data_IF_474987802305
#
_entry.id   IF_474987802305
#
_cell.length_a   1.000
_cell.length_b   1.000
_cell.length_c   1.000
_cell.angle_alpha   90.00
_cell.angle_beta   90.00
_cell.angle_gamma   90.00
#
_symmetry.space_group_name_H-M   'P 1'
#
loop_
_entity.id
_entity.type
_entity.pdbx_description
1 polymer ?
#
# COMPACT_ATOMS: atom_id res chain seq x y z
N UNK A 1 -4.25 -18.51 28.82
CA UNK A 1 -3.56 -17.19 28.61
C UNK A 1 -3.74 -17.23 26.86
N UNK A 2 -3.56 -18.45 26.18
CA UNK A 2 -3.31 -18.53 24.84
C UNK A 2 -4.86 -19.01 24.20
N UNK A 3 -5.74 -19.51 24.93
CA UNK A 3 -6.99 -19.91 24.69
C UNK A 3 -7.88 -18.72 25.48
N UNK A 4 -7.85 -18.48 25.83
CA UNK A 4 -8.72 -16.88 26.52
C UNK A 4 -8.46 -15.50 25.69
N UNK A 5 -7.25 -15.70 24.89
CA UNK A 5 -6.91 -14.77 24.44
C UNK A 5 -7.67 -15.23 22.71
N UNK A 6 -8.07 -16.47 22.62
CA UNK A 6 -8.65 -16.93 21.30
C UNK A 6 -10.05 -16.65 21.71
N UNK A 7 -10.60 -16.73 22.72
CA UNK A 7 -11.88 -16.63 22.67
C UNK A 7 -12.44 -15.09 23.30
N UNK A 8 -11.55 -14.25 23.39
CA UNK A 8 -11.69 -13.01 23.44
C UNK A 8 -11.42 -12.20 21.82
N UNK A 9 -10.77 -12.69 20.97
CA UNK A 9 -11.06 -12.46 19.72
C UNK A 9 -12.36 -13.00 18.59
N UNK A 10 -12.85 -14.43 19.62
CA UNK A 10 -13.72 -14.99 18.50
C UNK A 10 -14.91 -13.88 19.24
N UNK A 11 -15.16 -13.34 20.17
CA UNK A 11 -16.22 -12.59 20.80
C UNK A 11 -16.40 -11.46 20.04
N UNK A 12 -15.39 -10.82 20.25
CA UNK A 12 -14.92 -9.55 19.17
C UNK A 12 -15.44 -9.73 18.01
N UNK A 13 -15.18 -10.45 16.82
CA UNK A 13 -15.49 -10.62 15.42
C UNK A 13 -16.64 -10.87 15.48
N UNK A 14 -17.14 -11.74 16.57
CA UNK A 14 -18.85 -12.05 16.53
C UNK A 14 -19.53 -11.05 16.63
N UNK A 15 -19.57 -10.18 17.57
CA UNK A 15 -20.28 -9.03 18.36
C UNK A 15 -19.55 -8.14 17.21
N UNK A 16 -19.09 -7.66 16.11
CA UNK A 16 -18.82 -7.22 14.84
C UNK A 16 -19.47 -7.41 13.71
N UNK A 17 -19.06 -8.68 13.36
CA UNK A 17 -20.07 -9.27 12.54
C UNK A 17 -21.80 -9.49 12.23
N UNK A 18 -21.81 -9.77 13.27
CA UNK A 18 -23.61 -9.51 14.13
C UNK A 18 -23.87 -8.07 14.01
N UNK A 19 -23.05 -7.05 14.35
CA UNK A 19 -23.33 -5.57 14.37
C UNK A 19 -23.42 -5.27 12.80
N UNK A 20 -22.13 -5.32 11.57
CA UNK A 20 -22.22 -4.95 10.23
C UNK A 20 -23.15 -6.00 9.57
N UNK A 21 -23.35 -7.16 10.32
CA UNK A 21 -24.59 -7.80 9.61
C UNK A 21 -26.30 -6.64 9.48
N UNK A 22 -26.24 -6.92 10.56
CA UNK A 22 -27.97 -5.97 10.45
C UNK A 22 -27.50 -4.09 10.11
N UNK A 23 -26.40 -3.93 9.87
CA UNK A 23 -26.48 -2.57 9.43
C UNK A 23 -26.84 -2.93 7.90
N UNK A 24 -26.02 -3.99 6.89
CA UNK A 24 -26.01 -4.68 5.84
C UNK A 24 -27.47 -4.85 5.05
N UNK A 25 -28.16 -5.62 6.34
CA UNK A 25 -29.59 -6.24 5.93
C UNK A 25 -30.43 -4.65 5.88
N UNK A 26 -30.05 -3.91 6.91
CA UNK A 26 -31.72 -2.69 7.14
C UNK A 26 -31.03 -1.73 5.77
N UNK A 27 -29.83 -1.50 5.30
CA UNK A 27 -29.28 -0.56 4.35
C UNK A 27 -29.57 -1.26 2.72
N UNK A 28 -29.39 -2.44 2.78
CA UNK A 28 -30.02 -2.94 1.84
C UNK A 28 -31.62 -2.99 1.34
N UNK A 29 -32.68 -3.47 2.33
CA UNK A 29 -33.73 -3.35 3.00
C UNK A 29 -34.38 -2.25 2.51
N UNK A 30 -33.79 -1.21 2.53
CA UNK A 30 -34.19 0.15 2.51
C UNK A 30 -33.70 0.80 1.00
N UNK A 31 -32.88 0.25 0.54
CA UNK A 31 -32.42 0.56 -0.92
C UNK A 31 -33.67 -0.30 -1.55
N UNK A 32 -34.11 -1.21 -1.31
CA UNK A 32 -34.80 -2.19 -2.49
C UNK A 32 -36.46 -1.23 -1.96
N UNK A 33 -36.69 -0.96 -0.81
CA UNK A 33 -38.13 -0.11 -0.63
C UNK A 33 -38.01 1.00 -1.16
N UNK A 34 -37.08 1.98 -0.74
CA UNK A 34 -36.50 3.29 -1.14
C UNK A 34 -36.60 3.51 -2.76
N UNK A 35 -35.85 2.43 -3.62
CA UNK A 35 -34.97 3.04 -4.76
C UNK A 35 -35.82 2.19 -5.69
N UNK A 36 -36.50 2.62 -6.31
CA UNK A 36 -37.94 2.65 -7.54
C UNK A 36 -37.21 2.59 -8.55
N UNK A 37 -36.32 1.92 -9.47
CA UNK A 37 -36.10 1.29 -10.41
C UNK A 37 -36.79 2.05 -11.82
N UNK A 38 -36.54 2.69 -12.88
CA UNK A 38 -37.48 3.50 -13.67
C UNK A 38 -37.08 2.63 -14.81
N UNK A 39 -38.42 1.68 -15.25
CA UNK A 39 -38.42 0.82 -16.07
C UNK A 39 -38.82 1.36 -17.91
N UNK A 40 -37.10 1.79 -18.32
CA UNK A 40 -37.39 2.16 -19.83
C UNK A 40 -37.74 1.39 -20.85
N UNK A 41 -37.92 -0.31 -20.24
CA UNK A 41 -37.98 -0.99 -21.24
C UNK A 41 -39.64 -0.97 -21.94
N UNK A 42 -40.73 -0.16 -21.56
CA UNK A 42 -41.95 0.13 -22.33
C UNK A 42 -42.54 1.65 -23.04
N UNK A 43 -41.81 2.14 -23.37
CA UNK A 43 -42.24 3.13 -24.94
C UNK A 43 -41.87 2.68 -25.99
N UNK A 44 -42.52 2.11 -27.38
CA UNK A 44 -42.18 2.06 -28.39
C UNK A 44 -42.52 3.48 -28.95
N UNK A 45 -41.65 4.65 -28.68
CA UNK A 45 -41.85 5.66 -30.01
C UNK A 45 -40.72 7.02 -29.95
N UNK A 46 -39.52 6.50 -30.08
CA UNK A 46 -38.54 7.65 -31.12
C UNK A 46 -37.03 6.42 -31.02
N UNK A 47 -36.34 6.42 -32.37
CA UNK A 47 -35.04 5.27 -32.26
C UNK A 47 -34.13 6.57 -32.20
N UNK A 48 -33.84 6.96 -30.75
CA UNK A 48 -32.76 7.81 -30.82
C UNK A 48 -32.59 8.26 -28.87
N UNK A 49 -31.39 7.98 -28.23
CA UNK A 49 -30.91 8.03 -27.19
C UNK A 49 -31.26 7.25 -25.96
N UNK A 50 -31.21 6.30 -25.60
CA UNK A 50 -30.81 5.65 -24.48
C UNK A 50 -31.58 4.06 -23.99
N UNK A 51 -31.64 3.50 -24.91
CA UNK A 51 -31.70 1.98 -24.67
C UNK A 51 -30.72 1.35 -24.31
N UNK A 52 -30.14 0.43 -23.04
CA UNK A 52 -29.08 0.00 -23.18
C UNK A 52 -29.26 -1.24 -24.20
N UNK A 53 -28.53 -1.76 -24.57
CA UNK A 53 -28.16 -2.58 -25.57
C UNK A 53 -28.64 -4.31 -25.22
N UNK A 54 -29.23 -5.12 -25.20
CA UNK A 54 -29.13 -6.57 -24.83
C UNK A 54 -28.43 -7.09 -26.10
N UNK A 55 -26.91 -7.14 -26.00
CA UNK A 55 -25.78 -7.56 -26.51
C UNK A 55 -25.79 -9.07 -26.46
N UNK A 56 -25.99 -9.95 -27.20
CA UNK A 56 -25.20 -11.35 -27.17
C UNK A 56 -23.58 -11.42 -26.64
N UNK A 57 -23.72 -12.32 -26.22
CA UNK A 57 -22.33 -12.50 -25.29
C UNK A 57 -21.38 -12.96 -26.70
N UNK A 58 -21.20 -12.95 -27.72
CA UNK A 58 -20.61 -12.84 -28.80
C UNK A 58 -20.21 -11.61 -28.90
N UNK A 59 -21.23 -10.85 -29.05
CA UNK A 59 -21.66 -9.34 -29.19
C UNK A 59 -20.87 -8.61 -28.23
N UNK A 60 -20.40 -8.67 -27.21
CA UNK A 60 -20.40 -8.23 -25.93
C UNK A 60 -18.52 -8.32 -26.10
N UNK A 61 -18.64 -9.72 -26.37
CA UNK A 61 -16.86 -9.54 -26.58
C UNK A 61 -16.05 -9.14 -28.19
N UNK A 62 -16.69 -8.79 -29.01
CA UNK A 62 -16.21 -8.11 -29.77
C UNK A 62 -16.49 -6.23 -29.63
N UNK A 63 -17.52 -6.27 -28.84
CA UNK A 63 -17.62 -4.73 -28.26
C UNK A 63 -16.84 -4.54 -27.07
N UNK A 64 -16.19 -5.32 -26.39
CA UNK A 64 -15.13 -5.28 -25.33
C UNK A 64 -13.67 -5.09 -26.17
N UNK A 65 -13.52 -5.76 -27.20
CA UNK A 65 -12.34 -5.41 -28.01
C UNK A 65 -12.20 -3.99 -29.29
N UNK A 66 -13.51 -3.64 -29.10
CA UNK A 66 -13.92 -2.27 -29.65
C UNK A 66 -13.17 -1.28 -29.07
N UNK A 67 -13.69 -1.09 -27.23
CA UNK A 67 -13.64 -0.43 -26.45
C UNK A 67 -12.10 0.02 -26.22
N UNK A 68 -11.29 -1.67 -25.80
CA UNK A 68 -9.90 -1.75 -25.65
C UNK A 68 -9.21 -0.81 -26.73
N UNK A 69 -9.38 -1.04 -27.99
CA UNK A 69 -8.85 0.15 -29.14
C UNK A 69 -8.91 1.19 -29.19
N UNK A 70 -9.69 1.44 -28.32
CA UNK A 70 -9.81 2.98 -28.66
C UNK A 70 -8.90 3.43 -27.88
N UNK A 71 -8.26 4.92 -28.88
CA UNK A 71 -6.64 6.10 -28.81
C UNK A 71 -7.17 6.06 -26.76
N UNK A 72 -8.01 6.98 -26.30
CA UNK A 72 -8.34 7.22 -24.93
C UNK A 72 -8.46 5.76 -24.05
N UNK A 73 -9.08 4.88 -24.35
CA UNK A 73 -8.95 4.17 -23.44
C UNK A 73 -7.29 2.91 -23.20
N UNK A 74 -6.80 3.01 -24.13
CA UNK A 74 -5.37 2.09 -24.56
C UNK A 74 -4.70 3.40 -23.55
N UNK A 75 -4.22 4.69 -23.47
CA UNK A 75 -3.74 5.46 -22.67
C UNK A 75 -4.04 5.18 -21.25
N UNK A 76 -5.53 4.86 -20.71
CA UNK A 76 -6.00 4.67 -19.53
C UNK A 76 -5.78 3.65 -19.08
N UNK A 77 -5.90 2.40 -19.95
CA UNK A 77 -5.30 1.24 -19.43
C UNK A 77 -4.03 1.05 -18.93
N UNK A 78 -3.03 1.98 -20.64
CA UNK A 78 -1.45 2.29 -19.72
C UNK A 78 -1.50 2.83 -18.20
N UNK A 79 -2.43 3.82 -18.03
CA UNK A 79 -2.20 4.88 -16.54
C UNK A 79 -2.47 3.88 -15.87
N UNK A 80 -3.20 2.58 -16.06
CA UNK A 80 -3.98 1.68 -14.53
C UNK A 80 -3.12 0.59 -14.25
N UNK A 81 -2.51 0.30 -15.54
CA UNK A 81 -1.44 -1.75 -15.84
C UNK A 81 -0.47 -1.12 -15.68
N UNK A 82 -0.31 0.35 -15.89
CA UNK A 82 1.54 0.69 -16.58
C UNK A 82 1.87 2.16 -15.70
N UNK A 83 2.82 2.13 -14.90
CA UNK A 83 4.19 3.28 -15.32
C UNK A 83 4.63 2.37 -16.54
N UNK A 84 3.81 3.03 -18.20
CA UNK A 84 4.98 3.00 -19.10
C UNK A 84 4.69 1.43 -19.72
N UNK A 85 4.03 1.15 -21.29
CA UNK A 85 4.49 0.84 -22.59
C UNK A 85 2.88 0.86 -23.70
N UNK A 86 2.39 2.34 -24.48
CA UNK A 86 2.71 2.07 -25.61
C UNK A 86 3.50 3.24 -25.96
N UNK A 87 4.66 3.61 -26.86
CA UNK A 87 4.97 4.08 -27.29
C UNK A 87 4.52 4.20 -28.94
N UNK A 88 4.56 5.61 -29.31
CA UNK A 88 3.52 5.63 -30.42
C UNK A 88 3.95 4.87 -31.36
N UNK A 89 3.34 3.97 -31.32
CA UNK A 89 3.22 3.40 -33.04
C UNK A 89 3.10 4.14 -34.04
N UNK A 90 3.63 5.20 -34.38
CA UNK A 90 3.91 5.78 -35.62
C UNK A 90 4.74 6.57 -35.58
N UNK A 91 6.37 6.32 -35.72
CA UNK A 91 7.34 6.88 -37.22
C UNK A 91 8.52 6.08 -36.73
N UNK A 92 8.79 5.70 -38.37
CA UNK A 92 10.27 5.24 -38.38
C UNK A 92 11.62 5.68 -37.49
N UNK A 93 12.53 5.09 -37.27
CA UNK A 93 14.21 5.59 -37.35
C UNK A 93 15.09 5.17 -36.17
N UNK A 94 15.47 3.84 -36.59
CA UNK A 94 17.22 3.80 -35.83
C UNK A 94 17.72 4.81 -35.23
N UNK A 95 18.11 3.98 -33.63
CA UNK A 95 19.61 4.19 -32.92
C UNK A 95 19.38 3.75 -31.51
N UNK A 96 20.39 2.17 -31.53
CA UNK A 96 20.48 1.63 -30.22
C UNK A 96 21.07 2.84 -29.68
N UNK A 97 20.71 2.74 -27.99
CA UNK A 97 21.49 2.95 -26.61
C UNK A 97 20.66 2.64 -24.88
N UNK A 98 21.42 1.82 -24.51
CA UNK A 98 21.28 1.93 -23.26
C UNK A 98 19.60 1.59 -22.33
N UNK A 99 19.78 0.37 -22.18
CA UNK A 99 19.27 -0.44 -21.60
C UNK A 99 19.45 0.15 -19.79
N UNK A 100 18.45 0.80 -19.40
CA UNK A 100 18.10 0.94 -17.63
C UNK A 100 16.87 0.99 -17.23
N UNK A 101 16.44 -0.01 -16.85
CA UNK A 101 15.19 0.17 -16.43
C UNK A 101 14.05 1.21 -16.00
N UNK A 102 13.20 1.03 -16.97
CA UNK A 102 11.25 1.92 -16.61
C UNK A 102 10.53 0.82 -16.26
N UNK A 103 10.37 0.09 -15.25
CA UNK A 103 9.33 -0.28 -15.33
C UNK A 103 8.68 -0.03 -13.47
N UNK A 104 7.45 1.14 -13.62
CA UNK A 104 7.05 1.39 -12.56
C UNK A 104 6.19 2.65 -12.36
N UNK A 105 4.76 2.21 -12.48
CA UNK A 105 3.72 2.57 -12.42
C UNK A 105 2.74 1.89 -10.87
N UNK A 106 1.79 2.47 -10.38
CA UNK A 106 1.70 1.93 -9.01
C UNK A 106 2.87 0.92 -8.03
N UNK A 107 4.30 1.32 -8.16
CA UNK A 107 4.98 0.62 -7.10
C UNK A 107 5.48 1.81 -6.27
N UNK A 108 4.65 3.15 -6.24
CA UNK A 108 4.95 4.05 -5.11
C UNK A 108 4.36 3.92 -3.82
N UNK A 109 3.15 2.98 -3.94
CA UNK A 109 2.50 2.65 -2.31
C UNK A 109 2.91 1.12 -2.17
N UNK A 110 3.56 0.43 -2.81
CA UNK A 110 3.45 -0.86 -3.09
C UNK A 110 3.86 -1.74 -1.64
N UNK A 111 5.25 -0.60 -1.52
CA UNK A 111 6.28 -1.34 -0.78
C UNK A 111 5.54 -0.74 0.89
N UNK A 112 4.80 0.51 1.38
CA UNK A 112 4.43 0.98 2.53
C UNK A 112 2.79 -0.13 2.88
N UNK A 113 2.18 -0.38 1.34
CA UNK A 113 0.83 -1.04 1.49
C UNK A 113 1.50 -2.23 2.01
N UNK A 114 2.08 -3.27 1.51
CA UNK A 114 2.46 -4.55 1.20
C UNK A 114 3.39 -5.17 2.49
N UNK A 115 4.32 -4.17 2.90
CA UNK A 115 5.30 -4.82 3.58
C UNK A 115 5.52 -4.35 5.23
N UNK A 116 4.51 -2.95 5.03
CA UNK A 116 4.36 -2.04 6.81
C UNK A 116 3.84 -3.39 7.77
N UNK A 117 2.79 -3.91 7.07
CA UNK A 117 1.91 -4.56 8.17
C UNK A 117 3.22 -6.16 8.17
N UNK A 118 3.57 -6.88 7.71
CA UNK A 118 4.50 -7.87 7.38
C UNK A 118 5.95 -7.59 8.52
N UNK A 119 6.29 -6.09 8.28
CA UNK A 119 7.21 -5.52 9.24
C UNK A 119 6.75 -5.60 10.78
N UNK A 120 5.59 -5.16 10.61
CA UNK A 120 5.08 -4.94 12.16
C UNK A 120 5.13 -6.34 13.58
N UNK A 121 4.49 -7.19 12.42
CA UNK A 121 4.12 -8.54 12.92
C UNK A 121 5.68 -9.06 12.96
N UNK A 122 6.81 -9.08 12.31
CA UNK A 122 8.25 -9.37 12.47
C UNK A 122 8.95 -8.73 13.84
N UNK A 123 8.48 -7.43 13.90
CA UNK A 123 9.12 -6.84 15.11
C UNK A 123 8.41 -7.09 16.67
N UNK A 124 7.45 -7.88 16.40
CA UNK A 124 6.90 -8.81 18.04
C UNK A 124 5.27 -8.22 17.69
N UNK A 125 4.62 -7.16 17.10
CA UNK A 125 3.37 -6.77 16.93
C UNK A 125 2.04 -7.94 17.06
N UNK A 126 0.94 -8.06 17.61
CA UNK A 126 0.22 -9.13 18.15
C UNK A 126 -0.68 -8.55 17.05
N UNK A 127 -1.08 -9.72 16.42
CA UNK A 127 -1.49 -9.88 14.61
C UNK A 127 -2.75 -9.47 15.01
N UNK A 128 -3.46 -9.43 15.91
CA UNK A 128 -4.61 -9.12 16.22
C UNK A 128 -4.85 -7.72 16.49
N UNK A 129 -4.07 -6.97 17.38
CA UNK A 129 -4.44 -6.09 17.32
C UNK A 129 -4.16 -5.24 16.34
N UNK A 130 -3.24 -5.23 15.38
CA UNK A 130 -2.89 -4.96 13.60
C UNK A 130 -4.54 -5.16 13.27
N UNK A 131 -4.96 -6.56 13.26
CA UNK A 131 -6.22 -6.63 12.82
C UNK A 131 -7.45 -5.91 12.70
N UNK A 132 -7.35 -5.55 14.30
CA UNK A 132 -8.65 -5.06 14.63
C UNK A 132 -8.12 -3.12 14.36
N UNK A 133 -7.10 -3.02 13.79
CA UNK A 133 -7.08 -1.69 13.60
C UNK A 133 -7.92 -1.48 12.28
N UNK A 134 -7.76 -2.13 11.37
CA UNK A 134 -8.58 -2.42 9.73
C UNK A 134 -10.28 -2.70 10.38
N UNK A 135 -10.34 -2.92 11.43
CA UNK A 135 -11.82 -3.12 11.95
C UNK A 135 -12.63 -1.82 12.03
N UNK A 136 -11.81 -1.12 12.89
CA UNK A 136 -12.00 0.34 12.89
C UNK A 136 -11.91 1.31 11.89
N UNK A 137 -11.20 1.17 10.93
CA UNK A 137 -11.54 1.48 9.78
C UNK A 137 -12.44 1.42 8.50
N UNK A 138 -13.38 0.36 9.08
CA UNK A 138 -14.31 0.06 8.18
C UNK A 138 -15.46 1.24 8.09
N UNK A 139 -15.61 1.87 9.13
CA UNK A 139 -17.08 3.26 9.29
C UNK A 139 -16.64 4.18 8.46
N UNK A 140 -14.94 4.87 8.56
CA UNK A 140 -14.32 5.90 7.86
C UNK A 140 -14.90 5.68 6.20
N UNK A 141 -14.42 4.48 5.65
CA UNK A 141 -14.94 4.09 4.73
C UNK A 141 -16.34 3.97 3.65
N UNK A 142 -17.32 3.78 4.98
CA UNK A 142 -18.40 4.21 4.65
C UNK A 142 -18.73 5.56 4.50
N UNK A 143 -18.32 6.56 5.46
CA UNK A 143 -18.55 7.92 5.64
C UNK A 143 -18.04 8.73 4.64
N UNK A 144 -16.72 8.63 4.12
CA UNK A 144 -15.94 9.08 3.51
C UNK A 144 -16.48 9.34 1.90
N UNK A 145 -16.98 8.77 1.29
CA UNK A 145 -17.91 8.31 0.51
C UNK A 145 -18.99 9.74 0.17
N UNK A 146 -19.79 9.64 1.13
CA UNK A 146 -20.52 10.33 1.65
C UNK A 146 -19.91 11.92 1.63
N UNK A 147 -19.38 12.41 2.30
CA UNK A 147 -18.43 13.42 2.65
C UNK A 147 -18.31 13.83 0.97
N UNK A 148 -17.08 12.77 0.52
CA UNK A 148 -16.76 13.27 -0.54
C UNK A 148 -17.44 13.63 -2.00
N UNK A 149 -18.33 12.98 -1.94
CA UNK A 149 -19.29 12.74 -3.12
C UNK A 149 -19.91 14.10 -4.06
N UNK A 150 -19.72 15.40 -3.14
CA UNK A 150 -19.72 16.46 -3.99
C UNK A 150 -18.37 16.82 -4.98
N UNK A 151 -17.63 16.72 -4.22
CA UNK A 151 -15.98 16.91 -4.56
C UNK A 151 -15.78 15.48 -5.61
N UNK A 152 -16.03 14.55 -5.64
CA UNK A 152 -16.43 13.52 -6.95
C UNK A 152 -17.19 13.45 -7.98
N UNK A 153 -18.45 13.44 -7.60
CA UNK A 153 -19.48 14.23 -8.70
C UNK A 153 -19.11 15.13 -9.55
N UNK A 154 -18.33 15.87 -9.50
CA UNK A 154 -18.20 17.29 -10.30
C UNK A 154 -17.36 16.75 -12.23
N UNK A 155 -17.32 17.96 -12.50
CA UNK A 155 -16.87 17.80 -13.82
C UNK A 155 -15.56 16.87 -14.28
N UNK A 156 -14.90 17.59 -12.90
CA UNK A 156 -13.42 16.83 -13.05
C UNK A 156 -12.84 16.24 -11.95
N UNK A 157 -13.28 14.65 -11.52
CA UNK A 157 -13.20 13.68 -10.38
C UNK A 157 -11.55 13.43 -10.28
N UNK A 158 -10.79 13.91 -11.19
CA UNK A 158 -9.18 13.07 -10.94
C UNK A 158 -8.58 14.23 -10.35
N UNK A 159 -8.91 15.37 -10.50
CA UNK A 159 -8.65 16.48 -9.67
C UNK A 159 -8.28 16.34 -7.81
N UNK A 160 -8.98 15.97 -7.40
CA UNK A 160 -8.82 14.91 -6.24
C UNK A 160 -7.85 13.64 -6.04
N UNK A 161 -7.92 13.07 -7.33
CA UNK A 161 -6.81 11.89 -7.27
C UNK A 161 -5.37 12.83 -7.09
N UNK A 162 -5.24 13.93 -7.90
CA UNK A 162 -4.11 14.21 -8.05
C UNK A 162 -3.56 14.87 -7.06
N UNK A 163 -4.73 15.58 -5.62
CA UNK A 163 -4.44 16.52 -4.76
C UNK A 163 -3.99 14.96 -3.64
N UNK A 164 -4.77 13.84 -3.73
CA UNK A 164 -4.38 13.20 -2.87
C UNK A 164 -3.08 12.30 -3.08
N UNK A 165 -2.91 12.20 -3.81
CA UNK A 165 -1.38 11.24 -4.74
C UNK A 165 -0.43 11.83 -3.66
N UNK A 166 0.11 13.05 -3.55
CA UNK A 166 1.15 13.31 -2.96
C UNK A 166 1.52 13.42 -1.46
N UNK A 167 0.21 13.77 -0.98
CA UNK A 167 -0.34 13.48 0.68
C UNK A 167 0.29 11.93 0.86
N UNK A 168 -0.47 10.83 0.17
CA UNK A 168 0.02 9.69 -0.16
C UNK A 168 1.06 9.05 0.01
N UNK A 169 1.91 9.44 -1.10
CA UNK A 169 3.66 9.70 -1.19
C UNK A 169 4.09 9.78 0.54
N UNK A 170 3.57 11.03 0.83
CA UNK A 170 4.06 11.80 2.29
C UNK A 170 4.09 10.75 3.49
N UNK A 171 2.61 9.82 3.64
CA UNK A 171 1.94 9.40 4.50
C UNK A 171 2.90 8.08 4.18
N UNK A 172 3.06 7.88 3.09
CA UNK A 172 4.56 6.28 3.05
C UNK A 172 5.82 6.72 3.59
N UNK A 173 6.15 7.72 3.38
CA UNK A 173 7.27 8.20 4.34
C UNK A 173 7.75 8.28 5.82
N UNK A 174 6.39 8.76 6.09
CA UNK A 174 5.91 8.53 7.39
C UNK A 174 5.87 7.61 8.06
N UNK A 175 5.10 6.37 7.74
CA UNK A 175 5.01 5.34 7.77
C UNK A 175 5.98 4.66 7.99
N UNK A 176 7.25 4.93 7.19
CA UNK A 176 8.81 4.08 6.86
C UNK A 176 9.43 4.72 8.21
N UNK A 177 8.83 6.13 8.35
CA UNK A 177 9.82 6.54 9.76
C UNK A 177 9.11 5.88 11.02
N UNK A 178 7.86 5.91 10.88
CA UNK A 178 7.30 4.95 12.17
C UNK A 178 7.85 3.76 12.20
N UNK A 179 7.88 2.77 11.67
CA UNK A 179 8.42 1.61 11.46
C UNK A 179 9.77 1.72 11.88
N UNK A 180 10.76 2.69 11.67
CA UNK A 180 12.07 2.83 12.40
C UNK A 180 12.08 2.74 13.62
N UNK A 181 10.79 4.20 14.19
CA UNK A 181 10.92 4.62 15.71
C UNK A 181 10.66 3.69 16.42
N UNK A 182 9.52 2.61 15.60
CA UNK A 182 8.63 1.47 16.83
C UNK A 182 9.80 0.58 17.66
N UNK A 183 10.87 -0.36 17.21
CA UNK A 183 11.39 -0.77 18.33
C UNK A 183 12.08 -0.16 18.89
N UNK A 184 12.57 1.15 19.10
CA UNK A 184 12.72 2.04 20.57
C UNK A 184 11.71 2.18 21.79
N UNK A 185 10.61 1.84 21.89
CA UNK A 185 9.53 1.11 22.51
C UNK A 185 9.09 -0.18 23.10
N UNK A 186 10.07 -1.22 22.65
CA UNK A 186 10.07 -2.33 23.38
C UNK A 186 10.04 -2.61 24.50
N UNK A 187 9.18 -2.74 25.30
CA UNK A 187 9.37 -3.03 26.42
C UNK A 187 10.25 -4.39 27.01
N UNK A 188 10.55 -4.53 27.99
CA UNK A 188 11.15 -5.82 28.46
C UNK A 188 10.55 -6.65 28.47
N UNK A 189 9.12 -6.73 28.43
CA UNK A 189 8.38 -7.61 28.39
C UNK A 189 8.15 -8.52 26.92
N UNK A 190 8.15 -7.48 26.13
CA UNK A 190 7.91 -7.92 24.34
C UNK A 190 6.75 -6.84 24.07
N UNK A 191 6.26 -6.51 24.68
CA UNK A 191 4.78 -5.90 24.31
C UNK A 191 5.16 -4.73 24.21
N UNK A 192 4.18 -3.74 23.41
CA UNK A 192 4.25 -2.05 23.36
C UNK A 192 3.32 -1.05 24.27
N UNK A 193 3.73 -0.24 24.48
CA UNK A 193 2.97 0.96 25.15
C UNK A 193 1.20 1.30 24.43
N UNK A 194 0.77 1.06 24.91
CA UNK A 194 -0.95 1.63 24.25
C UNK A 194 -0.47 2.84 23.35
N UNK A 195 0.01 3.89 23.90
CA UNK A 195 -0.07 5.31 23.27
C UNK A 195 0.82 4.82 21.75
N UNK A 196 1.87 3.59 21.80
CA UNK A 196 1.84 3.28 20.25
C UNK A 196 0.95 3.22 19.30
N UNK A 197 0.71 2.03 20.05
CA UNK A 197 -0.59 1.98 18.94
C UNK A 197 -1.64 2.81 18.58
N UNK A 198 -1.71 3.71 19.45
CA UNK A 198 -2.74 4.88 19.05
C UNK A 198 -2.42 5.49 17.92
N UNK A 199 -1.15 5.98 18.06
CA UNK A 199 -0.02 6.62 17.29
C UNK A 199 -0.37 5.99 15.91
N UNK A 200 -0.06 4.57 15.36
CA UNK A 200 -0.08 3.95 14.53
C UNK A 200 -1.75 3.96 13.82
N UNK A 201 -2.80 3.63 14.91
CA UNK A 201 -4.33 3.72 14.32
C UNK A 201 -4.55 5.41 13.59
N UNK A 202 -4.03 6.04 14.55
CA UNK A 202 -4.05 7.22 13.85
C UNK A 202 -3.50 7.65 12.46
N UNK A 203 -1.93 7.28 12.13
CA UNK A 203 -1.55 7.28 11.01
C UNK A 203 -2.26 6.14 10.08
N UNK A 204 -2.81 5.08 10.29
CA UNK A 204 -3.76 4.67 9.52
C UNK A 204 -4.47 5.47 8.99
N UNK A 205 -5.59 5.91 9.71
CA UNK A 205 -6.76 6.85 9.78
C UNK A 205 -6.34 7.81 8.61
N UNK A 206 -5.15 8.34 9.34
CA UNK A 206 -4.78 9.53 7.85
C UNK A 206 -4.20 9.74 6.23
N UNK A 207 -3.58 8.02 6.80
CA UNK A 207 -3.63 7.48 5.19
C UNK A 207 -4.61 6.60 4.31
N UNK A 208 -5.84 6.45 5.41
CA UNK A 208 -6.55 5.82 4.43
C UNK A 208 -7.69 6.38 3.89
N UNK A 209 -7.69 7.83 4.47
CA UNK A 209 -8.46 9.11 3.77
C UNK A 209 -7.85 9.31 2.44
N UNK A 210 -6.60 9.83 2.06
CA UNK A 210 -5.52 9.88 0.97
C UNK A 210 -6.17 8.22 0.08
N UNK A 211 -6.51 6.97 0.67
CA UNK A 211 -6.23 5.99 -0.26
C UNK A 211 -7.87 5.70 -0.93
N UNK A 212 -8.70 6.33 -0.12
CA UNK A 212 -10.30 6.01 -0.62
C UNK A 212 -10.83 7.49 -1.38
N UNK A 213 -10.47 8.42 -1.06
CA UNK A 213 -10.30 9.75 -2.10
C UNK A 213 -9.59 9.27 -3.28
N UNK A 214 -8.68 8.64 -3.44
CA UNK A 214 -7.98 8.27 -4.93
C UNK A 214 -8.81 7.10 -5.28
N UNK A 215 -9.62 6.34 -4.75
CA UNK A 215 -10.12 5.08 -5.21
C UNK A 215 -11.70 5.38 -5.55
N UNK A 216 -12.23 6.20 -4.48
CA UNK A 216 -13.49 6.54 -5.06
C UNK A 216 -13.61 7.74 -6.14
N UNK A 217 -12.08 8.79 -6.39
CA UNK A 217 -11.93 9.35 -7.73
C UNK A 217 -12.26 8.60 -8.91
N UNK A 218 -11.34 7.68 -8.92
CA UNK A 218 -11.07 6.69 -10.16
C UNK A 218 -12.23 6.02 -10.45
N UNK A 219 -12.70 5.79 -9.62
CA UNK A 219 -14.34 4.69 -10.01
C UNK A 219 -15.52 5.75 -10.29
N UNK A 220 -15.49 7.09 -9.69
CA UNK A 220 -16.27 8.57 -10.55
C UNK A 220 -16.14 8.53 -11.82
N UNK A 221 -14.43 8.62 -11.91
CA UNK A 221 -14.05 8.54 -13.19
C UNK A 221 -14.37 7.79 -14.43
N UNK A 222 -14.45 6.19 -13.95
CA UNK A 222 -14.86 5.36 -15.09
C UNK A 222 -15.97 5.03 -15.59
N UNK A 223 -17.32 5.87 -13.99
CA UNK A 223 -18.32 5.88 -14.75
C UNK A 223 -19.09 7.00 -15.20
N UNK A 224 -17.67 8.08 -15.19
CA UNK A 224 -17.99 9.34 -16.45
C UNK A 224 -18.12 8.75 -17.82
N UNK A 225 -16.72 7.81 -17.98
CA UNK A 225 -16.18 7.58 -19.53
C UNK A 225 -17.08 6.65 -20.29
N UNK A 226 -17.74 5.49 -19.07
CA UNK A 226 -18.64 4.39 -19.50
C UNK A 226 -19.90 4.76 -20.67
N UNK A 227 -19.92 4.15 -21.54
CA UNK A 227 -21.16 4.99 -22.36
C UNK A 227 -22.12 3.82 -21.85
N UNK A 228 -23.45 4.90 -21.75
CA UNK A 228 -24.48 4.49 -21.16
C UNK A 228 -25.15 3.36 -21.75
N UNK A 229 -25.18 3.04 -22.77
CA UNK A 229 -25.47 2.56 -23.65
C UNK A 229 -24.54 0.58 -23.93
N UNK A 230 -23.68 0.63 -23.28
CA UNK A 230 -23.17 -0.34 -22.56
C UNK A 230 -21.89 -0.13 -21.49
N UNK A 231 -22.79 0.82 -20.80
CA UNK A 231 -22.12 0.76 -19.04
C UNK A 231 -21.89 -0.17 -18.34
N UNK A 232 -22.79 -1.14 -18.35
CA UNK A 232 -22.43 -2.60 -17.44
C UNK A 232 -21.35 -3.30 -17.68
N UNK A 233 -21.15 -3.28 -19.05
CA UNK A 233 -19.66 -4.15 -19.54
C UNK A 233 -18.43 -2.90 -19.52
N UNK A 234 -18.62 -1.89 -19.72
CA UNK A 234 -17.78 -1.10 -19.53
C UNK A 234 -16.99 -0.50 -18.33
N UNK A 235 -18.27 -0.17 -17.06
CA UNK A 235 -17.77 -0.30 -15.79
C UNK A 235 -17.04 -1.50 -15.16
N UNK A 236 -17.15 -2.23 -15.76
CA UNK A 236 -17.29 -3.91 -15.48
C UNK A 236 -15.49 -4.57 -15.71
N UNK A 237 -14.91 -4.12 -17.25
CA UNK A 237 -13.69 -3.89 -17.17
C UNK A 237 -13.07 -2.88 -16.87
N UNK A 238 -12.91 -1.81 -16.31
CA UNK A 238 -12.61 -0.66 -16.13
C UNK A 238 -12.29 -1.26 -14.29
N UNK A 239 -13.33 -1.36 -13.68
CA UNK A 239 -12.79 -2.40 -12.25
C UNK A 239 -11.97 -3.40 -12.41
N UNK A 240 -12.04 -4.35 -13.11
CA UNK A 240 -10.91 -5.63 -13.18
C UNK A 240 -10.08 -4.64 -13.91
N UNK A 241 -9.46 -3.86 -14.01
CA UNK A 241 -8.29 -3.44 -14.59
C UNK A 241 -7.89 -2.87 -13.32
N UNK A 242 -8.50 -1.55 -12.67
CA UNK A 242 -8.28 -1.17 -11.23
C UNK A 242 -7.99 -2.22 -10.11
N UNK A 243 -8.57 -3.13 -10.33
CA UNK A 243 -7.79 -4.35 -9.35
C UNK A 243 -6.90 -5.10 -9.52
N UNK A 244 -6.41 -5.13 -11.23
CA UNK A 244 -5.33 -5.85 -11.60
C UNK A 244 -4.25 -5.12 -11.01
N UNK A 245 -4.12 -3.46 -11.44
CA UNK A 245 -3.78 -2.52 -11.53
C UNK A 245 -3.03 -2.37 -10.13
N UNK A 246 -4.00 -2.29 -8.96
CA UNK A 246 -3.25 -2.44 -7.31
C UNK A 246 -3.03 -3.62 -6.98
N UNK A 247 -2.86 -4.57 -7.29
CA UNK A 247 -2.66 -5.89 -6.68
C UNK A 247 -1.12 -6.52 -7.42
N UNK A 248 -1.01 -6.18 -8.71
CA UNK A 248 0.60 -6.79 -9.09
C UNK A 248 1.81 -5.96 -8.86
N UNK A 249 1.72 -4.93 -8.66
CA UNK A 249 3.12 -4.19 -7.52
C UNK A 249 3.31 -4.46 -6.01
N UNK A 250 2.54 -4.98 -5.50
CA UNK A 250 2.43 -5.48 -3.93
C UNK A 250 3.78 -6.44 -4.26
N UNK A 251 2.94 -7.38 -4.98
CA UNK A 251 3.49 -9.21 -5.40
C UNK A 251 4.83 -9.05 -5.91
N UNK A 252 4.85 -7.92 -6.77
CA UNK A 252 6.22 -7.60 -7.12
C UNK A 252 7.41 -6.82 -6.04
N UNK A 253 7.02 -5.83 -5.58
CA UNK A 253 7.92 -5.39 -4.55
C UNK A 253 8.29 -6.41 -3.69
N UNK A 254 7.28 -7.46 -3.36
CA UNK A 254 7.40 -8.20 -2.02
C UNK A 254 8.62 -9.23 -2.44
N UNK A 255 8.23 -9.72 -4.07
CA UNK A 255 9.40 -10.42 -4.10
C UNK A 255 11.13 -9.63 -4.44
N UNK A 256 10.69 -8.31 -4.98
CA UNK A 256 12.04 -7.85 -4.57
C UNK A 256 12.63 -7.32 -3.71
N UNK A 257 11.64 -6.87 -2.71
CA UNK A 257 12.63 -7.23 -1.10
C UNK A 257 13.68 -7.98 -0.47
N UNK A 258 13.23 -9.19 -0.83
CA UNK A 258 14.30 -10.43 -0.93
C UNK A 258 15.41 -10.01 -1.48
N UNK A 259 15.77 -9.94 -2.61
CA UNK A 259 16.98 -9.19 -3.31
C UNK A 259 17.97 -8.13 -2.48
N UNK A 260 17.07 -6.74 -2.26
CA UNK A 260 17.51 -5.93 -2.14
C UNK A 260 17.74 -6.23 0.11
N UNK A 261 17.48 -7.23 0.75
CA UNK A 261 18.15 -7.68 2.12
C UNK A 261 19.15 -8.15 2.17
N UNK A 262 19.80 -7.69 2.62
CA UNK A 262 21.15 -8.06 3.19
C UNK A 262 21.40 -8.74 5.10
N UNK A 263 21.60 -9.83 5.24
CA UNK A 263 22.03 -10.39 6.31
C UNK A 263 23.13 -10.66 7.12
N UNK A 264 23.64 -10.81 7.64
CA UNK A 264 25.10 -10.93 8.22
C UNK A 264 24.70 -12.04 9.58
N UNK A 265 25.52 -12.88 9.98
CA UNK A 265 25.87 -14.16 10.78
C UNK A 265 26.63 -13.36 11.96
N UNK A 266 25.90 -13.18 12.99
CA UNK A 266 26.41 -12.12 14.37
C UNK A 266 25.94 -13.59 15.49
N UNK A 267 27.39 -13.50 16.39
CA UNK A 267 27.88 -14.21 17.28
C UNK A 267 26.79 -13.86 18.60
N UNK A 268 26.20 -15.00 18.56
CA UNK A 268 25.37 -15.00 20.10
C UNK A 268 25.70 -14.81 21.20
N UNK A 269 25.58 -13.90 21.59
CA UNK A 269 25.88 -13.75 23.03
C UNK A 269 26.28 -11.92 23.18
N UNK A 270 27.20 -11.24 21.88
CA UNK A 270 27.54 -10.21 22.00
C UNK A 270 26.02 -9.18 22.74
N UNK A 271 25.56 -9.05 23.39
CA UNK A 271 24.67 -8.27 24.02
C UNK A 271 25.11 -6.96 24.67
N UNK A 272 26.14 -6.22 23.69
CA UNK A 272 25.62 -5.01 24.25
C UNK A 272 24.91 -4.05 24.63
N UNK A 273 24.45 -3.65 25.67
CA UNK A 273 23.79 -2.70 26.06
C UNK A 273 23.98 -1.29 25.47
N UNK A 274 23.77 -1.04 24.09
CA UNK A 274 23.46 0.59 23.73
C UNK A 274 22.27 1.09 24.89
N UNK A 275 22.65 2.00 25.82
CA UNK A 275 21.53 2.65 26.16
C UNK A 275 21.86 3.76 25.73
N UNK A 276 20.92 4.08 24.39
CA UNK A 276 20.53 5.51 24.78
C UNK A 276 19.46 6.00 25.81
N UNK A 277 20.12 6.15 26.67
CA UNK A 277 19.91 7.09 27.49
C UNK A 277 20.93 8.46 27.73
N UNK A 278 21.21 8.79 26.32
CA UNK A 278 22.01 10.65 26.92
C UNK A 278 20.60 10.89 25.88
N UNK A 279 19.88 11.71 26.30
CA UNK A 279 18.71 12.56 26.41
C UNK A 279 17.85 12.80 27.01
N UNK A 280 18.11 13.91 28.08
CA UNK A 280 17.40 14.06 29.44
C UNK A 280 17.52 13.61 30.69
N UNK A 281 18.56 13.81 31.56
CA UNK A 281 18.36 14.65 32.58
C UNK A 281 19.54 14.90 33.48
N UNK A 282 19.30 16.12 34.25
CA UNK A 282 20.75 16.97 34.37
C UNK A 282 21.47 16.41 35.46
N UNK A 283 22.43 16.75 35.57
CA UNK A 283 23.83 16.93 36.85
C UNK A 283 23.61 16.14 37.95
N UNK A 284 24.41 15.71 38.23
CA UNK A 284 25.13 14.42 39.32
C UNK A 284 26.32 14.39 39.60
N UNK A 285 27.09 15.34 40.85
CA UNK A 285 28.37 14.93 40.57
C UNK A 285 28.68 13.67 41.78
N UNK A 286 29.74 12.78 41.05
CA UNK A 286 29.95 11.83 41.91
C UNK A 286 31.50 11.85 42.73
N UNK A 287 31.21 11.48 43.78
CA UNK A 287 32.19 12.47 45.28
C UNK A 287 32.72 10.81 45.53
N UNK A 288 33.76 10.82 45.92
CA UNK A 288 34.48 9.47 46.71
C UNK A 288 35.36 8.18 46.54
N UNK A 289 36.61 8.18 45.86
CA UNK A 289 37.21 6.98 46.55
C UNK A 289 36.66 6.00 47.14
N UNK A 290 36.74 4.63 46.71
CA UNK A 290 36.82 2.99 47.23
C UNK A 290 36.04 2.39 46.42
N UNK A 291 37.44 1.72 46.11
CA UNK A 291 37.64 0.54 45.71
C UNK A 291 36.22 -0.67 45.27
N UNK A 292 36.90 -1.41 43.97
CA UNK A 292 35.93 -2.77 43.31
C UNK A 292 36.81 -3.12 42.45
N UNK A 293 37.85 -3.87 42.61
CA UNK A 293 38.87 -4.83 42.46
C UNK A 293 37.93 -6.12 41.68
N UNK A 294 37.58 -6.52 40.11
CA UNK A 294 37.88 -7.82 39.75
C UNK A 294 38.36 -7.63 38.42
N UNK A 295 40.18 -8.42 38.54
CA UNK A 295 41.41 -8.82 37.54
C UNK A 295 40.84 -9.94 37.79
N UNK A 296 40.83 -10.64 36.35
CA UNK A 296 41.08 -12.06 35.87
C UNK A 296 42.34 -11.47 34.57
N UNK A 297 43.43 -12.20 35.13
CA UNK A 297 44.59 -11.95 33.92
C UNK A 297 44.43 -13.39 33.30
N UNK A 298 45.21 -12.95 31.76
CA UNK A 298 45.69 -14.27 31.13
C UNK A 298 45.78 -13.70 29.61
N UNK A 299 47.11 -14.27 29.23
CA UNK A 299 48.03 -13.28 28.47
C UNK A 299 47.37 -13.23 26.64
N UNK A 300 47.96 -12.48 26.22
CA UNK A 300 48.30 -12.27 24.76
C UNK A 300 47.89 -10.63 24.29
N UNK A 301 49.35 -9.98 23.97
CA UNK A 301 49.18 -8.92 23.31
C UNK A 301 48.59 -8.72 22.50
N UNK A 302 47.67 -8.07 22.39
CA UNK A 302 46.67 -6.95 21.18
C UNK A 302 46.51 -5.52 21.97
N UNK A 303 46.93 -4.35 21.20
CA UNK A 303 46.06 -3.20 21.10
C UNK A 303 45.01 -2.70 21.37
N UNK A 304 44.40 -1.72 22.47
CA UNK A 304 43.59 -1.15 22.82
C UNK A 304 43.11 -0.42 21.10
N UNK A 305 41.20 -0.91 20.74
CA UNK A 305 40.39 0.20 20.16
C UNK A 305 39.40 -0.46 20.66
N UNK A 306 38.80 1.14 21.28
CA UNK A 306 37.53 1.10 22.37
C UNK A 306 36.22 1.67 20.93
N UNK A 307 36.46 0.39 20.46
CA UNK A 307 34.64 0.52 19.85
C UNK A 307 34.00 -1.21 20.38
N UNK A 308 32.97 -1.20 21.07
CA UNK A 308 31.89 -2.82 21.02
C UNK A 308 31.35 -2.87 19.39
N UNK A 309 32.57 -4.00 19.02
CA UNK A 309 32.19 -4.77 17.33
C UNK A 309 31.61 -5.73 17.42
N UNK A 310 29.74 -6.08 17.06
CA UNK A 310 29.43 -6.67 16.77
C UNK A 310 30.32 -7.35 15.72
N UNK A 311 30.88 -8.93 15.97
CA UNK A 311 31.88 -9.78 15.88
C UNK A 311 30.54 -10.37 14.58
N UNK A 312 30.91 -10.02 13.25
CA UNK A 312 30.26 -10.62 11.84
C UNK A 312 30.82 -11.33 11.52
N UNK A 313 30.34 -12.54 11.01
CA UNK A 313 31.25 -13.71 11.07
C UNK A 313 31.18 -14.07 9.49
N UNK A 314 30.44 -14.01 8.12
CA UNK A 314 30.00 -14.01 7.18
C UNK A 314 28.63 -13.01 6.96
N UNK A 315 28.01 -13.33 5.66
CA UNK A 315 26.87 -12.81 5.33
C UNK A 315 26.13 -14.23 4.79
N UNK A 316 24.51 -14.09 5.28
CA UNK A 316 23.66 -15.12 5.59
C UNK A 316 23.01 -14.89 4.61
N UNK A 317 22.66 -14.35 3.48
CA UNK A 317 21.94 -14.40 2.40
C UNK A 317 21.12 -15.74 1.67
N UNK A 318 21.86 -16.88 1.75
CA UNK A 318 21.26 -17.72 1.22
C UNK A 318 20.99 -18.92 2.41
N UNK A 319 19.81 -19.55 2.16
CA UNK A 319 19.50 -20.59 2.91
C UNK A 319 20.32 -21.50 3.56
N UNK A 320 21.52 -21.70 2.75
CA UNK A 320 22.73 -22.72 3.20
C UNK A 320 23.41 -22.25 4.01
N UNK A 321 23.76 -20.87 4.02
CA UNK A 321 24.71 -20.38 4.83
C UNK A 321 23.60 -19.51 6.07
N UNK A 322 22.33 -19.48 5.73
CA UNK A 322 21.36 -19.18 7.43
C UNK A 322 21.30 -20.18 8.01
N UNK A 323 21.69 -21.83 7.59
CA UNK A 323 21.31 -23.11 8.06
C UNK A 323 22.33 -23.10 8.62
N UNK A 324 24.22 -22.93 7.48
CA UNK A 324 25.19 -23.28 8.49
C UNK A 324 25.14 -21.80 9.84
N UNK A 325 24.82 -20.89 9.83
CA UNK A 325 25.13 -19.68 11.16
C UNK A 325 23.94 -19.96 12.68
N UNK A 326 23.20 -20.84 11.65
CA UNK A 326 22.04 -21.40 13.24
C UNK A 326 22.29 -22.58 13.28
N UNK A 327 23.20 -23.59 12.76
CA UNK A 327 23.81 -24.57 13.27
C UNK A 327 25.02 -24.35 14.12
N UNK A 328 25.71 -23.55 13.84
CA UNK A 328 26.78 -22.97 14.67
C UNK A 328 26.12 -22.17 15.84
N UNK A 329 25.01 -22.00 16.31
CA UNK A 329 24.46 -21.40 17.56
C UNK A 329 24.58 -20.40 17.47
N UNK A 330 24.79 -19.28 16.06
CA UNK A 330 24.42 -17.33 15.76
C UNK A 330 23.37 -17.11 15.12
N UNK A 331 23.66 -15.97 15.15
CA UNK A 331 22.19 -15.34 14.35
C UNK A 331 22.53 -14.56 13.61
N UNK A 332 21.38 -15.50 12.01
CA UNK A 332 21.24 -13.99 11.24
C UNK A 332 20.80 -13.03 11.25
N UNK A 333 21.11 -11.88 11.78
CA UNK A 333 20.71 -10.42 11.99
C UNK A 333 20.65 -9.41 10.35
N UNK A 334 19.80 -9.01 9.97
CA UNK A 334 19.40 -8.22 9.14
C UNK A 334 20.24 -6.94 9.05
N UNK A 335 21.36 -6.62 8.58
CA UNK A 335 22.26 -5.56 8.26
C UNK A 335 21.80 -4.36 7.59
N UNK A 336 20.94 -5.09 6.50
CA UNK A 336 20.61 -3.79 5.70
C UNK A 336 19.13 -4.04 5.45
N UNK A 337 17.82 -3.64 6.33
CA UNK A 337 16.92 -3.95 5.47
C UNK A 337 16.13 -3.35 4.20
N UNK A 338 15.92 -4.50 3.41
CA UNK A 338 15.38 -3.84 1.73
C UNK A 338 13.95 -3.34 1.78
N UNK A 339 13.17 -3.47 2.94
CA UNK A 339 12.43 -2.42 2.93
C UNK A 339 12.29 -0.90 2.89
N UNK A 340 13.67 -0.21 3.20
CA UNK A 340 13.35 1.19 3.80
C UNK A 340 14.07 1.43 1.97
N UNK A 341 14.79 0.40 1.22
CA UNK A 341 15.60 1.02 -0.05
C UNK A 341 14.21 0.96 -0.82
N UNK A 342 13.30 -0.22 -0.72
CA UNK A 342 12.09 -0.22 -1.46
C UNK A 342 10.76 0.99 -1.43
N UNK A 343 11.16 1.42 -0.04
CA UNK A 343 9.94 2.52 0.54
C UNK A 343 10.96 4.06 -0.83
N UNK A 344 12.19 4.08 -0.36
CA UNK A 344 12.53 4.68 -1.01
C UNK A 344 12.75 4.83 -2.85
N UNK A 345 12.62 3.61 -2.96
CA UNK A 345 12.85 3.56 -4.69
C UNK A 345 11.31 3.82 -5.18
N UNK A 346 10.22 3.24 -4.37
CA UNK A 346 8.87 3.28 -4.72
C UNK A 346 8.65 4.65 -5.01
N UNK A 347 8.90 5.76 -3.39
CA UNK A 347 8.88 7.29 -3.63
C UNK A 347 9.14 7.56 -4.79
N UNK A 348 10.42 7.70 -4.95
CA UNK A 348 11.30 8.55 -6.29
C UNK A 348 10.28 8.06 -7.62
N UNK A 349 9.80 6.67 -7.68
CA UNK A 349 9.67 6.40 -9.03
C UNK A 349 7.94 6.93 -9.13
N UNK A 350 7.15 6.55 -7.72
CA UNK A 350 6.09 8.04 -7.81
C UNK A 350 6.07 9.09 -8.11
N UNK A 351 7.04 9.98 -7.38
CA UNK A 351 7.22 11.56 -7.80
C UNK A 351 7.52 11.30 -9.22
N UNK A 352 8.26 10.49 -9.76
CA UNK A 352 8.63 10.50 -11.69
C UNK A 352 7.10 10.46 -12.56
N UNK A 353 6.62 9.40 -11.49
CA UNK A 353 5.07 8.72 -12.36
C UNK A 353 4.16 10.28 -12.32
N UNK A 354 3.96 10.43 -10.86
CA UNK A 354 3.03 11.88 -10.76
C UNK A 354 3.98 12.81 -11.85
N UNK A 355 4.89 13.32 -12.03
CA UNK A 355 5.33 14.73 -13.08
C UNK A 355 4.84 14.11 -13.91
N UNK A 356 4.85 13.37 -14.50
CA UNK A 356 4.99 12.63 -16.09
C UNK A 356 3.27 12.13 -16.14
N UNK A 357 2.41 12.06 -15.41
CA UNK A 357 1.16 11.64 -15.69
C UNK A 357 0.38 12.54 -15.38
N UNK A 358 0.60 13.65 -14.78
CA UNK A 358 -0.20 15.06 -13.93
C UNK A 358 -0.78 15.79 -15.41
N UNK A 359 0.04 16.14 -16.71
CA UNK A 359 -0.85 16.31 -17.64
C UNK A 359 -0.90 15.56 -18.50
N UNK A 360 -1.12 14.79 -18.15
CA UNK A 360 -1.69 13.30 -19.28
C UNK A 360 -3.53 13.18 -18.77
N UNK A 361 -3.36 13.16 -17.25
CA UNK A 361 -4.61 12.53 -16.26
C UNK A 361 -5.22 13.90 -16.66
N UNK A 362 -4.95 15.10 -16.52
CA UNK A 362 -5.42 16.50 -16.54
C UNK A 362 -5.89 16.68 -18.05
N UNK A 363 -5.51 16.13 -19.53
CA UNK A 363 -5.91 15.98 -20.53
C UNK A 363 -7.14 14.76 -21.04
N UNK A 364 -7.09 14.09 -20.24
CA UNK A 364 -7.95 12.96 -20.12
C UNK A 364 -9.66 13.61 -19.53
N UNK A 365 -9.67 14.83 -18.50
CA UNK A 365 -10.72 14.90 -17.99
C UNK A 365 -11.55 16.04 -18.73
N UNK A 366 -10.27 16.71 -20.03
CA UNK A 366 -10.83 17.31 -21.19
C UNK A 366 -11.80 16.35 -22.79
N UNK A 367 -11.11 15.23 -22.53
CA UNK A 367 -11.61 14.56 -23.69
C UNK A 367 -12.95 15.00 -23.48
N UNK A 368 -14.03 15.09 -24.15
CA UNK A 368 -15.37 14.58 -24.20
C UNK A 368 -16.13 13.09 -24.08
N UNK A 369 -16.89 13.00 -23.73
CA UNK A 369 -17.42 11.75 -23.59
C UNK A 369 -17.86 10.87 -24.52
N UNK A 370 -17.72 11.62 -26.11
CA UNK A 370 -18.52 11.30 -27.20
C UNK A 370 -17.22 10.43 -27.87
N UNK A 371 -15.59 11.03 -27.43
CA UNK A 371 -14.65 10.09 -28.07
C UNK A 371 -14.18 8.60 -26.96
N UNK A 372 -14.71 8.87 -26.13
CA UNK A 372 -14.70 7.42 -24.76
C UNK A 372 -16.07 6.35 -25.31
N UNK A 373 -17.01 7.03 -26.51
CA UNK A 373 -18.17 5.99 -26.79
C UNK A 373 -17.80 5.18 -27.73
N UNK A 374 -18.09 4.10 -27.84
CA UNK A 374 -17.77 3.02 -29.25
C UNK A 374 -19.25 3.52 -30.44
N UNK A 375 -19.93 3.52 -29.85
CA UNK A 375 -21.49 4.01 -30.42
C UNK A 375 -21.55 5.87 -30.52
N UNK A 376 -20.63 5.89 -31.83
CA UNK A 376 -21.17 7.56 -32.25
C UNK A 376 -22.48 7.87 -32.36
N UNK A 377 -23.04 8.95 -31.41
CA UNK A 377 -24.20 9.71 -31.63
C UNK A 377 -24.42 10.33 -33.22
#
# INVERSE_FOLDING_TARGET
MADEGRKEREQGLKGFVFFWGWVFLITTTLVLVFKKEVDHSITPSSPDEGEELELGIVDTYAVLWKIVRLKPMLWLLIVLLTGKRVLDEVDWGREMGTERGKRGGEIAFAATDGITGLKLIGMGMPKDKLSSMAVFLTPLQVLLPWMIGKYTAGPRPLNVFLLAYPYRIFMGGVFAALVWWTPSFRLPGGDFPLMLYAIWVAGYCFHQVASYCMFVSMMAFNAQISDPKIGGTYMTLLNTLNNLGGNWPVTLILSLTDYFTFKDCVVKNTKTRIFHTAIIVGMGNCPGRGSFLCKEEGEGESIRDRTTEHRVLYSCNTKALMDQCTKGGDVCEVHIDGYYIAVALCSVIGIVWFKTLFSKIKYFQKIPRSEWSVIKK
#
